data_IF_094177319472
#
_entry.id   IF_094177319472
#
_cell.length_a   1.000
_cell.length_b   1.000
_cell.length_c   1.000
_cell.angle_alpha   90.00
_cell.angle_beta   90.00
_cell.angle_gamma   90.00
#
_symmetry.space_group_name_H-M   'P 1'
#
loop_
_entity.id
_entity.type
_entity.pdbx_description
1 polymer ?
#
# COMPACT_ATOMS: atom_id res chain seq x y z
N UNK A 1 -0.28 15.15 8.25
CA UNK A 1 -0.10 13.93 8.07
C UNK A 1 0.92 13.33 7.10
N UNK A 2 1.02 11.84 7.05
CA UNK A 2 2.09 11.44 6.27
C UNK A 2 1.85 11.48 4.76
N UNK A 3 2.85 11.76 3.81
CA UNK A 3 2.36 12.69 2.42
C UNK A 3 1.78 11.31 1.54
N UNK A 4 2.39 10.14 1.78
CA UNK A 4 2.07 8.97 1.29
C UNK A 4 0.55 8.05 1.39
N UNK A 5 0.51 8.38 2.97
CA UNK A 5 -0.52 7.99 3.62
C UNK A 5 -1.96 8.65 2.78
N UNK A 6 -2.05 9.97 2.62
CA UNK A 6 -2.93 10.90 2.17
C UNK A 6 -3.35 10.45 0.79
N UNK A 7 -1.84 10.43 0.15
CA UNK A 7 -2.10 9.93 -1.73
C UNK A 7 -2.71 8.41 -1.59
N UNK A 8 -2.29 7.68 -0.84
CA UNK A 8 -3.17 6.34 -0.92
C UNK A 8 -4.23 6.35 -0.38
N UNK A 9 -4.87 7.03 0.29
CA UNK A 9 -6.38 7.10 0.66
C UNK A 9 -7.31 7.97 -0.29
N UNK A 10 -6.88 9.24 -0.71
CA UNK A 10 -7.18 9.80 -1.49
C UNK A 10 -7.55 9.68 -2.88
N UNK A 11 -6.70 8.83 -3.51
CA UNK A 11 -6.05 8.60 -5.11
C UNK A 11 -5.95 6.68 -4.97
N UNK A 12 -5.67 5.91 -4.78
CA UNK A 12 -4.79 4.88 -4.58
C UNK A 12 -6.23 4.09 -4.02
N UNK A 13 -6.97 4.13 -3.10
CA UNK A 13 -8.20 3.49 -3.06
C UNK A 13 -9.41 3.44 -3.83
N UNK A 14 -10.19 5.00 -4.10
CA UNK A 14 -10.42 4.69 -4.92
C UNK A 14 -10.14 4.16 -6.44
N UNK A 15 -9.07 4.38 -6.86
CA UNK A 15 -8.22 4.18 -8.43
C UNK A 15 -8.43 2.31 -7.98
N UNK A 16 -8.46 1.93 -6.78
CA UNK A 16 -8.08 -0.19 -7.07
C UNK A 16 -9.76 -0.21 -6.85
N UNK A 17 -10.28 0.12 -5.83
CA UNK A 17 -11.94 0.01 -6.08
C UNK A 17 -12.80 0.29 -7.21
N UNK A 18 -12.32 0.96 -8.40
CA UNK A 18 -12.87 1.09 -9.80
C UNK A 18 -12.41 -0.03 -10.47
N UNK A 19 -10.84 -0.61 -10.46
CA UNK A 19 -10.12 -1.28 -11.65
C UNK A 19 -11.10 -2.55 -11.25
N UNK A 20 -11.15 -2.92 -9.83
CA UNK A 20 -11.06 -4.42 -9.31
C UNK A 20 -12.74 -4.57 -8.70
N UNK A 21 -13.60 -3.88 -8.92
CA UNK A 21 -15.05 -3.82 -8.64
C UNK A 21 -14.96 -4.02 -7.25
N UNK A 22 -13.85 -3.74 -6.49
CA UNK A 22 -14.15 -4.08 -4.83
C UNK A 22 -15.63 -3.86 -4.13
N UNK A 23 -16.82 -4.86 -3.53
CA UNK A 23 -17.76 -3.92 -2.67
C UNK A 23 -17.67 -3.59 -1.78
N UNK A 24 -16.42 -4.09 -1.05
CA UNK A 24 -16.18 -3.36 0.25
C UNK A 24 -14.75 -2.34 0.20
N UNK A 25 -14.62 -1.17 1.06
CA UNK A 25 -13.54 -0.76 1.09
C UNK A 25 -12.28 -1.37 1.62
N UNK A 26 -12.74 -2.64 2.71
CA UNK A 26 -11.94 -3.14 3.42
C UNK A 26 -11.09 -3.90 2.77
N UNK A 27 -11.47 -4.60 1.27
CA UNK A 27 -11.21 -5.06 0.62
C UNK A 27 -9.89 -4.90 0.10
N UNK A 28 -9.31 -3.84 -0.35
CA UNK A 28 -8.92 -2.47 -0.84
C UNK A 28 -7.52 -3.15 -0.39
N UNK A 29 -6.17 -4.36 -0.86
CA UNK A 29 -4.90 -4.20 -0.47
C UNK A 29 -4.48 -3.44 -0.02
N UNK A 30 -3.66 -3.18 1.48
CA UNK A 30 -3.19 -2.86 2.39
C UNK A 30 -1.30 -2.72 2.13
N UNK A 31 -0.28 -1.99 2.23
CA UNK A 31 1.02 -2.28 2.62
C UNK A 31 0.83 -2.51 4.42
N UNK A 32 1.44 -3.69 4.51
CA UNK A 32 1.29 -3.88 6.19
C UNK A 32 3.05 -3.83 6.86
N UNK A 33 4.12 -4.25 6.22
CA UNK A 33 5.28 -4.09 6.51
C UNK A 33 6.65 -4.04 5.00
N UNK A 34 7.33 -3.35 5.04
CA UNK A 34 8.30 -3.66 3.94
C UNK A 34 9.82 -3.90 4.97
N UNK A 35 10.07 -4.93 4.40
CA UNK A 35 11.19 -5.51 5.33
C UNK A 35 12.15 -5.11 4.25
N UNK A 36 13.35 -4.63 4.88
CA UNK A 36 14.78 -4.58 4.23
C UNK A 36 15.73 -5.61 4.87
N UNK A 37 16.22 -6.55 4.12
CA UNK A 37 17.27 -7.62 5.05
C UNK A 37 18.50 -6.74 3.89
N UNK A 38 19.66 -6.36 4.92
CA UNK A 38 21.14 -6.26 3.92
C UNK A 38 21.85 -6.74 4.96
N UNK A 39 22.43 -8.33 3.79
CA UNK A 39 23.60 -9.15 4.49
C UNK A 39 24.62 -8.18 3.98
N UNK A 40 25.09 -8.18 5.12
CA UNK A 40 26.86 -8.10 4.83
C UNK A 40 27.38 -9.16 5.52
N UNK A 41 27.21 -10.12 3.72
CA UNK A 41 28.53 -10.85 4.16
C UNK A 41 30.02 -10.35 4.27
N UNK A 42 30.98 -11.01 5.12
CA UNK A 42 32.11 -10.86 5.60
C UNK A 42 33.06 -10.67 3.95
N UNK A 43 33.36 -10.02 3.23
CA UNK A 43 34.10 -9.69 2.27
C UNK A 43 35.80 -9.20 2.41
#
# INVERSE_FOLDING_TARGET
MNKLKEKYQQEIVPALAKAFQYKNVMQVPRLEKVVLNIGLGEA
#
